data_IF_793408060828
#
_entry.id   IF_793408060828
#
_cell.length_a   1.000
_cell.length_b   1.000
_cell.length_c   1.000
_cell.angle_alpha   90.00
_cell.angle_beta   90.00
_cell.angle_gamma   90.00
#
_symmetry.space_group_name_H-M   'P 1'
#
loop_
_entity.id
_entity.type
_entity.pdbx_description
1 polymer ?
#
# COMPACT_ATOMS: atom_id res chain seq x y z
N UNK A 1 2.10 -13.67 -37.35
CA UNK A 1 1.80 -14.76 -36.61
C UNK A 1 2.36 -15.24 -35.69
N UNK A 2 2.67 -14.97 -34.38
CA UNK A 2 3.59 -15.59 -33.15
C UNK A 2 2.68 -16.65 -32.76
N UNK A 3 3.35 -17.98 -32.29
CA UNK A 3 2.55 -18.95 -32.24
C UNK A 3 1.49 -18.75 -31.13
N UNK A 4 0.46 -18.96 -30.33
CA UNK A 4 0.00 -18.80 -29.05
C UNK A 4 0.09 -20.14 -27.72
N UNK A 5 1.19 -20.68 -28.34
CA UNK A 5 1.63 -21.53 -27.07
C UNK A 5 2.76 -20.77 -25.95
N UNK A 6 2.58 -19.62 -25.69
CA UNK A 6 3.56 -18.59 -24.82
C UNK A 6 2.96 -17.23 -24.49
N UNK A 7 1.44 -17.11 -24.24
CA UNK A 7 0.84 -15.83 -24.27
C UNK A 7 1.15 -16.25 -22.57
N UNK A 8 1.94 -15.44 -21.67
CA UNK A 8 2.24 -14.63 -20.36
C UNK A 8 1.30 -14.01 -19.67
N UNK A 9 1.13 -14.02 -18.65
CA UNK A 9 0.81 -12.85 -18.29
C UNK A 9 1.53 -12.64 -16.32
N UNK A 10 0.92 -11.54 -16.37
CA UNK A 10 1.36 -11.60 -15.10
C UNK A 10 0.75 -11.30 -13.63
N UNK A 11 1.02 -11.93 -12.57
CA UNK A 11 -0.09 -11.92 -11.93
C UNK A 11 0.56 -11.19 -10.46
N UNK A 12 -0.47 -10.37 -10.06
CA UNK A 12 0.26 -9.39 -8.65
C UNK A 12 -0.51 -9.59 -7.47
N UNK A 13 0.31 -10.47 -6.31
CA UNK A 13 -0.90 -10.68 -5.44
C UNK A 13 -0.31 -9.33 -4.50
N UNK A 14 -1.43 -8.88 -3.41
CA UNK A 14 -1.02 -7.33 -2.39
C UNK A 14 -1.65 -8.57 -0.95
N UNK A 15 -0.74 -8.49 -0.27
CA UNK A 15 -0.66 -8.85 0.77
C UNK A 15 -0.70 -8.25 2.41
N UNK A 16 -1.73 -8.33 3.02
CA UNK A 16 -1.70 -7.00 4.31
C UNK A 16 -0.65 -7.03 5.08
N UNK A 17 -0.75 -6.46 5.82
CA UNK A 17 0.34 -6.76 7.29
C UNK A 17 0.96 -8.27 7.39
N UNK A 18 -0.60 -8.79 8.01
CA UNK A 18 -0.76 -10.03 8.60
C UNK A 18 -0.71 -11.55 7.64
N UNK A 19 0.00 -10.95 6.31
CA UNK A 19 0.12 -11.91 5.31
C UNK A 19 -1.21 -12.18 4.81
N UNK A 20 -2.49 -11.54 4.41
CA UNK A 20 -3.24 -12.34 4.37
C UNK A 20 -3.69 -12.08 2.67
N UNK A 21 -3.84 -12.39 1.52
CA UNK A 21 -4.08 -11.81 0.38
C UNK A 21 -4.88 -10.46 0.38
N UNK A 22 -5.22 -9.97 -0.02
CA UNK A 22 -5.90 -8.58 0.03
C UNK A 22 -6.73 -8.59 -1.63
N UNK A 23 -5.38 -8.48 -2.64
CA UNK A 23 -5.78 -8.27 -3.91
C UNK A 23 -4.88 -9.59 -4.78
N UNK A 24 -5.41 -9.74 -5.69
CA UNK A 24 -4.67 -10.95 -6.67
C UNK A 24 -5.07 -10.09 -8.09
N UNK A 25 -4.30 -9.31 -9.15
CA UNK A 25 -4.58 -9.10 -9.99
C UNK A 25 -3.82 -9.44 -11.51
N UNK A 26 -4.32 -9.98 -12.17
CA UNK A 26 -4.05 -10.49 -13.60
C UNK A 26 -4.12 -9.78 -14.47
N UNK A 27 -2.54 -9.39 -15.36
CA UNK A 27 -2.13 -8.26 -16.27
C UNK A 27 -1.93 -8.80 -17.59
N UNK A 28 -2.09 -8.38 -18.24
CA UNK A 28 -1.29 -9.05 -19.38
C UNK A 28 0.52 -8.54 -19.60
N UNK A 29 0.72 -9.20 -20.36
CA UNK A 29 2.46 -9.24 -20.41
C UNK A 29 3.09 -7.96 -21.17
N UNK A 30 2.15 -7.20 -21.48
CA UNK A 30 2.55 -5.78 -22.11
C UNK A 30 2.48 -4.98 -21.18
N UNK A 31 1.63 -4.88 -19.91
CA UNK A 31 2.02 -4.11 -18.80
C UNK A 31 3.29 -3.87 -18.22
N UNK A 32 4.29 -2.73 -17.79
CA UNK A 32 4.93 -2.11 -17.39
C UNK A 32 4.85 -1.45 -16.47
N UNK A 33 3.85 -0.78 -16.02
CA UNK A 33 2.95 -0.14 -14.80
C UNK A 33 2.08 -0.53 -14.14
N UNK A 34 1.61 -0.60 -12.99
CA UNK A 34 0.40 -0.88 -12.56
C UNK A 34 0.33 -0.34 -11.00
N UNK A 35 -1.54 0.30 -11.19
CA UNK A 35 -1.99 1.10 -10.04
C UNK A 35 -2.51 0.29 -8.56
N UNK A 36 -1.61 0.34 -7.39
CA UNK A 36 -3.27 -0.79 -6.56
C UNK A 36 -3.70 0.47 -6.02
N UNK A 37 -4.91 0.22 -5.96
CA UNK A 37 -5.82 1.67 -5.33
C UNK A 37 -6.46 0.46 -4.52
N UNK A 38 -7.48 1.55 -3.48
CA UNK A 38 -8.23 1.18 -2.31
C UNK A 38 -7.18 0.64 -1.08
N UNK A 39 -6.14 0.94 -1.11
CA UNK A 39 -5.10 1.02 0.26
C UNK A 39 -5.50 1.57 1.70
N UNK A 40 -5.50 0.74 2.63
CA UNK A 40 -5.78 1.44 3.75
C UNK A 40 -4.42 2.70 4.06
N UNK A 41 -5.16 3.92 4.01
CA UNK A 41 -3.77 4.58 4.94
C UNK A 41 -2.91 3.93 6.36
N UNK A 42 -1.74 4.49 6.73
CA UNK A 42 -0.73 4.11 7.92
C UNK A 42 -0.39 2.70 7.84
N UNK A 43 -0.78 1.56 6.81
CA UNK A 43 -0.67 0.33 6.98
C UNK A 43 0.28 0.09 6.32
N UNK A 44 1.02 -0.95 6.40
CA UNK A 44 1.87 -2.10 5.92
C UNK A 44 1.33 -3.33 4.95
N UNK A 45 2.17 -3.30 3.65
CA UNK A 45 1.47 -4.12 2.78
C UNK A 45 2.93 -4.69 1.80
N UNK A 46 2.97 -6.25 1.25
CA UNK A 46 4.07 -6.64 0.59
C UNK A 46 3.49 -6.81 -0.49
N UNK A 47 3.63 -7.15 -1.61
CA UNK A 47 3.26 -6.96 -3.71
C UNK A 47 4.69 -7.82 -3.60
N UNK A 48 3.59 -9.06 -4.42
CA UNK A 48 4.38 -9.98 -4.74
C UNK A 48 4.25 -9.99 -6.30
N UNK A 49 5.37 -9.88 -7.89
CA UNK A 49 4.69 -10.03 -9.23
C UNK A 49 5.44 -11.49 -9.36
N UNK A 50 4.48 -12.19 -10.33
CA UNK A 50 5.06 -13.11 -10.53
C UNK A 50 4.85 -13.46 -12.23
N UNK A 51 5.38 -13.99 -12.57
CA UNK A 51 5.51 -14.39 -14.24
C UNK A 51 4.48 -16.09 -14.55
N UNK A 52 2.99 -15.98 -14.60
CA UNK A 52 2.78 -16.98 -15.28
C UNK A 52 2.02 -17.29 -16.72
N UNK A 53 2.22 -18.82 -17.34
CA UNK A 53 1.81 -18.90 -18.80
C UNK A 53 0.20 -19.13 -18.54
N UNK A 54 -0.17 -19.85 -19.89
CA UNK A 54 -1.53 -20.33 -20.56
C UNK A 54 -2.04 -21.23 -19.22
N UNK A 55 -1.03 -22.22 -18.93
CA UNK A 55 -1.37 -23.39 -18.25
C UNK A 55 -1.46 -23.51 -16.53
N UNK A 56 -1.43 -21.85 -16.28
CA UNK A 56 -1.16 -21.28 -15.07
C UNK A 56 -0.39 -21.48 -13.72
N UNK A 57 1.20 -22.14 -14.80
CA UNK A 57 2.56 -22.71 -14.70
C UNK A 57 3.11 -21.02 -13.69
N UNK A 58 3.67 -20.68 -13.14
CA UNK A 58 4.66 -19.06 -12.31
C UNK A 58 5.94 -19.82 -12.39
N UNK A 59 6.67 -18.65 -12.48
CA UNK A 59 7.63 -18.61 -12.63
C UNK A 59 8.14 -18.85 -10.71
N UNK A 60 9.22 -19.61 -10.46
CA UNK A 60 9.72 -19.92 -8.67
C UNK A 60 10.12 -18.86 -8.19
N UNK A 61 11.02 -17.87 -9.35
CA UNK A 61 11.25 -16.17 -9.09
C UNK A 61 9.99 -15.51 -8.93
N UNK A 62 10.40 -14.22 -8.03
CA UNK A 62 9.16 -13.44 -7.41
C UNK A 62 9.90 -12.22 -7.10
N UNK A 63 9.36 -10.73 -7.25
CA UNK A 63 10.04 -9.96 -6.56
C UNK A 63 8.72 -9.48 -5.48
N UNK A 64 9.37 -9.40 -4.21
CA UNK A 64 8.34 -9.06 -3.29
C UNK A 64 9.17 -7.23 -2.80
N UNK A 65 8.19 -6.65 -2.43
CA UNK A 65 8.65 -5.44 -2.25
C UNK A 65 7.44 -4.76 -0.97
N UNK A 66 8.17 -4.55 -0.12
CA UNK A 66 7.08 -3.90 1.24
C UNK A 66 7.06 -2.43 1.44
N UNK A 67 5.61 -2.10 0.94
CA UNK A 67 5.86 -0.52 1.24
C UNK A 67 4.32 -0.23 2.70
N UNK A 68 4.50 0.79 3.00
CA UNK A 68 3.51 1.07 4.23
C UNK A 68 3.09 2.90 3.20
N UNK A 69 1.90 2.52 3.29
CA UNK A 69 0.99 4.05 2.89
C UNK A 69 1.25 4.87 3.48
N UNK A 70 0.87 5.83 3.39
CA UNK A 70 1.02 7.60 4.04
C UNK A 70 -0.07 7.85 4.97
N UNK A 71 -0.51 8.94 5.63
CA UNK A 71 -1.82 8.86 6.07
C UNK A 71 -2.53 9.71 5.19
N UNK A 72 -4.07 9.42 5.31
CA UNK A 72 -4.71 9.74 4.24
C UNK A 72 -5.10 11.18 4.50
N UNK A 73 -5.13 11.72 5.43
CA UNK A 73 -4.68 13.46 5.58
C UNK A 73 -4.00 13.42 6.93
N UNK A 74 -3.40 14.90 7.06
CA UNK A 74 -3.08 15.11 8.28
C UNK A 74 -4.25 16.05 9.00
N UNK A 75 -4.84 14.89 9.93
CA UNK A 75 -5.97 15.51 10.50
C UNK A 75 -5.27 16.76 11.32
N UNK A 76 -6.62 17.85 11.19
CA UNK A 76 -6.15 19.02 12.01
C UNK A 76 -6.35 18.83 13.31
N UNK A 77 -5.47 19.57 14.17
CA UNK A 77 -4.77 19.39 15.71
C UNK A 77 -6.48 19.87 16.22
N UNK A 78 -6.64 19.69 17.17
CA UNK A 78 -7.40 20.40 17.62
C UNK A 78 -7.76 20.73 19.10
N UNK A 79 -8.37 21.64 19.96
CA UNK A 79 -8.32 22.06 20.99
C UNK A 79 -7.11 22.55 21.74
N UNK A 80 -6.39 23.44 20.84
CA UNK A 80 -5.58 24.00 21.05
C UNK A 80 -5.30 25.19 22.38
N UNK A 81 -5.18 24.25 23.65
CA UNK A 81 -5.15 25.71 24.37
C UNK A 81 -3.90 26.19 25.10
N UNK A 82 -3.79 27.25 25.82
CA UNK A 82 -2.52 28.09 26.26
C UNK A 82 -2.99 28.15 27.63
N UNK A 83 -2.02 27.77 28.65
CA UNK A 83 -2.04 28.45 29.77
C UNK A 83 -0.41 29.66 29.84
N UNK A 84 -0.72 30.50 30.59
CA UNK A 84 0.30 30.97 30.96
C UNK A 84 0.44 30.82 32.37
N UNK A 85 2.10 30.16 32.20
CA UNK A 85 2.71 30.07 33.24
C UNK A 85 3.79 31.24 33.66
N UNK A 86 4.27 32.25 33.18
CA UNK A 86 4.65 32.91 33.49
C UNK A 86 4.94 34.68 33.17
N UNK A 87 5.35 35.93 32.99
CA UNK A 87 5.49 37.08 32.58
C UNK A 87 6.01 36.07 31.03
N UNK A 88 6.80 35.63 30.90
CA UNK A 88 7.73 34.97 29.49
C UNK A 88 6.97 33.96 29.26
N UNK A 89 6.32 33.31 29.74
CA UNK A 89 6.25 31.70 29.35
C UNK A 89 4.38 31.28 29.32
N UNK A 90 4.48 30.47 28.66
CA UNK A 90 3.32 29.54 28.38
C UNK A 90 3.56 28.56 27.72
N UNK A 91 2.52 27.28 28.79
CA UNK A 91 2.34 26.19 27.95
C UNK A 91 0.86 26.09 26.99
N UNK A 92 1.74 25.06 25.92
CA UNK A 92 0.66 24.85 25.15
C UNK A 92 0.14 23.84 25.12
N UNK A 93 -1.14 23.24 24.84
CA UNK A 93 -1.11 21.91 24.55
C UNK A 93 -2.25 21.45 23.56
N UNK A 94 -2.50 20.12 22.94
CA UNK A 94 -3.59 20.06 21.91
C UNK A 94 -3.80 18.98 21.50
N UNK A 95 -4.57 18.33 20.97
CA UNK A 95 -5.22 16.78 20.34
C UNK A 95 -5.35 16.59 19.41
N UNK A 96 -4.81 15.33 19.24
CA UNK A 96 -4.29 14.65 18.16
C UNK A 96 -6.01 14.26 17.67
N UNK A 97 -6.83 14.01 16.46
CA UNK A 97 -7.94 13.37 16.16
C UNK A 97 -7.67 12.15 16.54
N UNK A 98 -8.66 10.84 16.68
CA UNK A 98 -8.35 9.91 16.59
C UNK A 98 -8.71 9.25 15.40
N UNK A 99 -7.59 8.15 14.97
CA UNK A 99 -7.57 7.56 13.43
C UNK A 99 -9.29 6.91 13.77
N UNK A 100 -10.08 7.42 12.66
CA UNK A 100 -11.62 6.29 12.80
C UNK A 100 -11.48 5.60 11.66
#
# INVERSE_FOLDING_TARGET
>A
NMPSACARKFVLTTFSTNGSIIANEKLDYSHRKYTVVDLKPCQSYSFELKLVDENGTSTVDYNAVNVITEASDLMSVSNLELDRVSLYSLYLKWFLPEES
#
